data_IF_110825990815
#
_entry.id   IF_110825990815
#
_cell.length_a   1.000
_cell.length_b   1.000
_cell.length_c   1.000
_cell.angle_alpha   90.00
_cell.angle_beta   90.00
_cell.angle_gamma   90.00
#
_symmetry.space_group_name_H-M   'P 1'
#
loop_
_entity.id
_entity.type
_entity.pdbx_description
1 polymer ?
#
# COMPACT_ATOMS: atom_id res chain seq x y z
N UNK A 1 0.80 0.01 -15.84
CA UNK A 1 0.16 0.29 -14.64
C UNK A 1 -0.61 1.31 -14.56
N UNK A 2 -1.56 0.86 -13.87
CA UNK A 2 -3.00 1.33 -13.88
C UNK A 2 -3.11 2.75 -12.93
N UNK A 3 -3.07 3.80 -13.07
CA UNK A 3 -3.07 4.93 -11.85
C UNK A 3 -4.59 5.26 -11.66
N UNK A 4 -4.85 3.76 -10.92
CA UNK A 4 -6.14 3.95 -10.17
C UNK A 4 -6.28 4.08 -8.58
N UNK A 5 -6.70 5.10 -7.65
CA UNK A 5 -6.94 4.95 -6.57
C UNK A 5 -7.72 4.09 -5.97
N UNK A 6 -7.23 2.59 -5.89
CA UNK A 6 -7.68 1.27 -5.47
C UNK A 6 -7.96 1.01 -4.42
N UNK A 7 -7.06 0.97 -3.57
CA UNK A 7 -6.38 1.00 -2.00
C UNK A 7 -7.22 1.35 -1.11
N UNK A 8 -6.64 2.79 -1.03
CA UNK A 8 -7.92 3.44 -0.16
C UNK A 8 -9.35 3.53 -0.37
N UNK A 9 -9.64 4.31 -1.58
CA UNK A 9 -10.87 4.37 -2.23
C UNK A 9 -12.04 3.40 -2.16
N UNK A 10 -11.52 2.50 -2.77
CA UNK A 10 -12.46 0.93 -3.06
C UNK A 10 -12.28 0.28 -1.62
N UNK A 11 -11.64 -0.24 -1.01
CA UNK A 11 -11.36 -0.92 0.18
C UNK A 11 -11.28 -0.76 1.59
N UNK A 12 -10.37 0.30 1.72
CA UNK A 12 -9.47 0.75 2.63
C UNK A 12 -11.10 1.54 3.59
N UNK A 13 -11.52 2.28 3.11
CA UNK A 13 -12.27 3.47 3.22
C UNK A 13 -13.80 2.94 3.72
N UNK A 14 -14.28 1.87 2.93
CA UNK A 14 -15.18 1.08 3.12
C UNK A 14 -14.88 0.01 4.16
N UNK A 15 -14.01 -0.61 4.04
CA UNK A 15 -13.65 -1.71 5.47
C UNK A 15 -13.86 -0.71 7.25
N UNK A 16 -13.28 0.13 6.99
CA UNK A 16 -13.50 1.13 8.06
C UNK A 16 -15.16 1.26 8.73
N UNK A 17 -15.75 2.03 7.67
CA UNK A 17 -17.18 1.91 7.75
C UNK A 17 -18.16 0.85 8.13
N UNK A 18 -17.98 -0.43 7.65
CA UNK A 18 -18.29 -1.74 7.91
C UNK A 18 -17.62 -2.25 9.81
N UNK A 19 -16.35 -2.29 9.46
CA UNK A 19 -15.74 -2.23 10.93
C UNK A 19 -16.15 -1.79 12.16
N UNK A 20 -16.29 -0.59 12.09
CA UNK A 20 -15.98 0.90 13.16
C UNK A 20 -17.67 1.43 12.95
N UNK A 21 -18.06 1.85 11.71
CA UNK A 21 -19.18 2.59 11.33
C UNK A 21 -20.76 2.56 12.00
N UNK A 22 -21.42 3.30 12.30
CA UNK A 22 -22.48 3.01 12.85
C UNK A 22 -23.64 2.75 11.57
N UNK A 23 -24.91 1.79 12.03
CA UNK A 23 -25.80 1.47 10.60
C UNK A 23 -26.10 2.94 10.38
N UNK A 24 -26.14 4.34 10.78
CA UNK A 24 -26.95 5.43 10.07
C UNK A 24 -25.40 5.93 8.67
N UNK A 25 -24.25 5.93 9.54
CA UNK A 25 -22.75 5.94 8.70
C UNK A 25 -22.57 5.03 7.79
N UNK A 26 -22.82 3.58 7.50
CA UNK A 26 -22.95 2.97 6.99
C UNK A 26 -24.12 2.97 5.68
N UNK A 27 -25.69 3.42 6.36
CA UNK A 27 -26.21 3.79 4.84
C UNK A 27 -26.18 4.94 4.53
N UNK A 28 -25.54 5.73 5.03
CA UNK A 28 -25.21 7.16 4.64
C UNK A 28 -23.80 7.15 3.23
N UNK A 29 -22.87 6.13 3.91
CA UNK A 29 -21.57 6.27 2.94
C UNK A 29 -21.34 5.44 1.85
N UNK A 30 -21.56 4.34 2.38
CA UNK A 30 -21.16 2.82 1.41
C UNK A 30 -21.92 3.06 0.25
N UNK A 31 -23.54 3.46 0.33
CA UNK A 31 -23.97 3.11 -1.58
C UNK A 31 -23.79 4.47 -2.04
N UNK A 32 -22.62 5.54 -1.59
CA UNK A 32 -22.65 6.38 -2.44
C UNK A 32 -20.64 6.32 -2.65
N UNK A 33 -20.28 5.44 -2.15
CA UNK A 33 -19.04 4.99 -2.00
C UNK A 33 -18.67 4.37 -3.66
N UNK A 34 -19.94 3.27 -3.25
CA UNK A 34 -20.21 2.25 -4.61
C UNK A 34 -20.80 2.79 -5.98
N UNK A 35 -21.40 3.84 -5.92
CA UNK A 35 -21.68 4.47 -7.22
C UNK A 35 -20.52 5.52 -7.44
N UNK A 36 -19.65 5.57 -6.99
CA UNK A 36 -18.32 6.55 -6.82
C UNK A 36 -18.88 7.96 -6.65
N UNK A 37 -20.00 8.53 -5.77
CA UNK A 37 -20.30 9.89 -6.10
C UNK A 37 -19.59 10.60 -4.95
N UNK A 38 -18.87 9.49 -3.86
CA UNK A 38 -18.08 10.26 -3.19
C UNK A 38 -16.28 9.36 -2.66
N UNK A 39 -15.79 10.32 -2.84
CA UNK A 39 -14.17 9.78 -3.00
C UNK A 39 -13.02 9.68 -1.36
N UNK A 40 -12.89 8.79 -0.69
CA UNK A 40 -12.14 8.63 0.57
C UNK A 40 -10.45 9.05 0.08
N UNK A 41 -9.83 9.57 0.99
CA UNK A 41 -8.57 9.64 1.20
C UNK A 41 -8.22 8.75 2.45
N UNK A 42 -7.09 7.73 2.99
CA UNK A 42 -6.77 7.22 3.66
C UNK A 42 -5.53 7.59 4.43
N UNK A 43 -5.65 7.82 6.01
CA UNK A 43 -4.65 8.23 6.69
C UNK A 43 -4.46 7.76 7.94
N UNK A 44 -3.70 6.48 7.63
CA UNK A 44 -3.32 5.58 8.93
C UNK A 44 -2.26 5.25 9.48
N UNK A 45 -1.10 6.17 8.56
CA UNK A 45 0.45 5.51 8.62
C UNK A 45 1.00 5.61 9.93
N UNK A 46 0.62 6.83 10.61
CA UNK A 46 0.74 6.97 12.23
C UNK A 46 0.53 5.47 13.04
N UNK A 47 -0.09 4.80 12.78
CA UNK A 47 -0.47 3.72 13.48
C UNK A 47 0.46 2.64 13.14
N UNK A 48 1.27 2.59 11.73
CA UNK A 48 2.54 2.06 11.51
C UNK A 48 3.73 2.12 11.80
N UNK A 49 3.95 3.61 11.62
CA UNK A 49 5.27 4.09 12.07
C UNK A 49 5.41 5.50 12.16
N UNK A 50 5.17 6.06 13.49
CA UNK A 50 5.37 7.18 13.96
C UNK A 50 6.25 7.97 13.86
N UNK A 51 6.50 9.46 13.03
CA UNK A 51 7.30 10.28 12.82
C UNK A 51 7.63 11.11 13.85
N UNK A 52 8.52 12.02 14.76
CA UNK A 52 8.50 13.27 15.58
C UNK A 52 7.89 14.07 14.79
N UNK A 53 6.96 15.22 15.27
CA UNK A 53 5.96 15.62 15.26
C UNK A 53 4.89 15.13 14.58
N UNK A 54 4.79 14.27 14.16
CA UNK A 54 3.56 13.77 13.83
C UNK A 54 2.42 13.01 14.74
N UNK A 55 0.99 12.45 13.81
CA UNK A 55 0.08 11.90 14.72
C UNK A 55 -1.11 13.07 14.86
N UNK A 56 -2.27 12.39 15.13
CA UNK A 56 -3.48 13.67 15.00
C UNK A 56 -4.12 12.80 16.61
N UNK A 57 -4.25 13.92 17.37
CA UNK A 57 -5.31 13.90 18.36
C UNK A 57 -6.90 14.55 18.70
N UNK A 58 -7.49 13.62 18.79
CA UNK A 58 -9.15 14.01 18.85
C UNK A 58 -9.35 14.22 20.60
N UNK A 59 -9.91 15.88 20.27
CA UNK A 59 -10.81 16.74 21.52
C UNK A 59 -12.10 17.05 21.38
N UNK A 60 -13.19 16.83 21.81
CA UNK A 60 -14.25 17.44 21.64
C UNK A 60 -14.99 17.19 20.51
N UNK A 61 -14.51 16.19 19.21
CA UNK A 61 -14.92 15.98 18.36
C UNK A 61 -14.05 16.69 17.08
N UNK A 62 -12.98 17.27 17.64
CA UNK A 62 -12.08 18.32 16.57
C UNK A 62 -11.00 17.37 16.36
N UNK A 63 -10.10 17.42 15.30
CA UNK A 63 -8.95 16.99 15.00
C UNK A 63 -7.38 17.91 14.83
N UNK A 64 -6.46 17.50 15.77
CA UNK A 64 -5.96 18.54 15.92
C UNK A 64 -4.21 17.38 15.53
N UNK A 65 -3.43 17.97 14.82
CA UNK A 65 -2.15 17.62 14.82
C UNK A 65 -1.66 17.11 13.07
N UNK A 66 -0.92 16.16 12.75
CA UNK A 66 -0.47 15.84 11.64
C UNK A 66 -0.44 14.15 10.89
N UNK A 67 -1.16 14.23 9.56
CA UNK A 67 -1.29 12.87 9.45
C UNK A 67 -0.50 12.70 8.07
N UNK A 68 0.50 12.10 7.83
CA UNK A 68 1.27 11.56 6.97
C UNK A 68 1.14 10.55 5.59
N UNK A 69 1.35 10.76 4.77
CA UNK A 69 1.32 9.59 3.77
C UNK A 69 -0.06 9.34 3.49
N UNK A 70 -0.77 10.20 3.76
CA UNK A 70 -1.99 9.98 3.60
C UNK A 70 -2.72 9.72 1.93
N UNK A 71 -2.93 8.11 2.00
CA UNK A 71 -2.97 7.99 0.49
C UNK A 71 -4.35 8.56 0.06
N UNK A 72 -4.06 7.80 -1.58
CA UNK A 72 -5.76 8.98 -2.34
C UNK A 72 -5.99 9.92 -2.12
N UNK A 73 -5.10 10.72 -1.70
CA UNK A 73 -5.56 12.52 -1.19
C UNK A 73 -5.88 13.36 -1.94
N UNK A 74 -5.38 13.51 -3.28
CA UNK A 74 -5.99 14.45 -4.39
C UNK A 74 -7.28 13.76 -4.59
N UNK A 75 -8.12 14.92 -5.09
CA UNK A 75 -9.32 14.43 -5.55
C UNK A 75 -10.52 13.64 -4.56
N UNK A 76 -9.88 13.44 -3.08
CA UNK A 76 -10.94 13.30 -2.15
C UNK A 76 -11.58 14.22 -1.47
N UNK A 77 -13.09 13.62 -1.65
CA UNK A 77 -14.23 14.81 -1.07
C UNK A 77 -13.98 14.72 0.99
N UNK A 78 -13.59 13.29 1.18
CA UNK A 78 -13.47 13.11 2.51
C UNK A 78 -12.37 11.88 3.03
N UNK A 79 -11.70 11.97 4.29
CA UNK A 79 -10.58 11.93 4.79
C UNK A 79 -10.88 10.60 5.97
N UNK A 80 -10.72 9.61 5.80
CA UNK A 80 -10.68 8.62 6.65
C UNK A 80 -9.19 8.81 7.51
N UNK A 81 -9.56 9.31 8.92
CA UNK A 81 -7.78 9.52 9.64
C UNK A 81 -8.22 8.67 11.17
N UNK A 82 -7.08 8.10 11.05
CA UNK A 82 -6.74 7.32 12.63
C UNK A 82 -6.06 8.42 13.48
N UNK A 83 -6.89 8.69 15.12
CA UNK A 83 -5.78 9.22 15.71
C UNK A 83 -5.01 8.15 16.21
N UNK A 84 -4.29 8.99 17.44
CA UNK A 84 -3.18 8.38 18.44
C UNK A 84 -3.80 7.07 18.75
N UNK A 85 -4.73 7.18 19.69
CA UNK A 85 -5.26 5.78 20.12
C UNK A 85 -6.00 4.94 18.93
N UNK A 86 -6.10 5.23 17.64
CA UNK A 86 -6.21 4.20 16.40
C UNK A 86 -7.74 4.21 16.48
N UNK A 87 -8.51 5.39 17.09
CA UNK A 87 -10.16 5.47 16.36
C UNK A 87 -10.05 6.58 15.26
N UNK A 88 -11.06 5.58 14.66
CA UNK A 88 -10.94 5.94 12.76
C UNK A 88 -12.31 7.72 12.98
N UNK A 89 -11.95 8.43 12.37
CA UNK A 89 -12.88 9.54 12.23
C UNK A 89 -12.78 10.03 10.33
N UNK A 90 -14.19 10.69 10.42
CA UNK A 90 -14.18 10.93 8.60
C UNK A 90 -14.34 12.93 8.68
N UNK A 91 -13.38 13.11 8.04
CA UNK A 91 -12.94 14.32 7.44
C UNK A 91 -13.35 14.58 6.44
N UNK A 92 -14.57 16.03 6.50
CA UNK A 92 -14.46 16.50 4.61
C UNK A 92 -13.15 17.18 4.46
N UNK A 93 -12.87 17.18 3.45
CA UNK A 93 -11.95 17.90 2.68
C UNK A 93 -12.10 19.51 2.36
N UNK A 94 -13.14 20.02 2.64
CA UNK A 94 -13.73 21.49 3.02
C UNK A 94 -14.16 21.77 4.73
N UNK A 95 -13.12 20.98 5.36
CA UNK A 95 -13.54 21.12 6.99
C UNK A 95 -12.93 22.34 6.84
N UNK A 96 -13.35 23.34 8.03
CA UNK A 96 -12.75 24.29 8.24
C UNK A 96 -11.20 23.85 9.67
N UNK A 97 -10.00 24.27 8.93
CA UNK A 97 -8.53 23.98 9.55
C UNK A 97 -8.03 22.74 8.80
N UNK A 98 -8.51 22.38 7.87
CA UNK A 98 -7.32 21.29 7.08
C UNK A 98 -7.09 22.04 6.44
N UNK A 99 -5.52 21.58 5.88
CA UNK A 99 -4.44 21.95 5.06
C UNK A 99 -4.24 20.50 4.27
N UNK A 100 -4.40 20.33 2.96
CA UNK A 100 -3.83 19.28 2.19
C UNK A 100 -2.68 19.52 1.15
N UNK A 101 -1.24 19.04 1.49
CA UNK A 101 -0.23 19.35 1.37
C UNK A 101 0.27 18.34 0.02
N UNK A 102 0.09 18.34 -1.14
CA UNK A 102 0.23 16.83 -2.06
C UNK A 102 2.03 16.79 -2.14
N UNK A 103 2.29 15.84 -1.73
CA UNK A 103 3.52 14.84 -1.73
C UNK A 103 4.01 14.42 -3.35
N UNK A 104 4.89 14.79 -4.14
CA UNK A 104 5.85 14.40 -5.10
C UNK A 104 6.05 13.01 -4.47
N UNK A 105 5.56 11.77 -5.15
CA UNK A 105 6.39 10.69 -4.68
C UNK A 105 7.57 10.11 -6.07
N UNK A 106 7.89 9.09 -5.74
CA UNK A 106 8.47 8.36 -7.09
C UNK A 106 7.34 7.76 -7.94
N UNK A 107 6.11 7.52 -7.29
CA UNK A 107 5.39 7.27 -8.52
C UNK A 107 4.50 8.02 -8.69
N UNK A 108 4.50 8.58 -9.56
CA UNK A 108 3.32 9.87 -10.09
C UNK A 108 2.06 9.10 -10.26
N UNK A 109 1.88 7.96 -10.20
CA UNK A 109 0.38 7.32 -10.65
C UNK A 109 -0.05 7.07 -9.43
N UNK A 110 0.00 7.67 -7.82
CA UNK A 110 -0.53 7.39 -6.91
C UNK A 110 -0.30 9.14 -6.40
N UNK A 111 -1.45 9.61 -5.67
CA UNK A 111 -1.56 10.29 -4.84
C UNK A 111 -1.34 10.17 -3.34
N UNK A 112 -0.63 10.96 -2.77
CA UNK A 112 -0.32 10.77 -1.44
C UNK A 112 0.26 12.17 -0.89
N UNK A 113 -0.67 12.46 0.52
CA UNK A 113 -0.48 14.16 1.28
C UNK A 113 -0.09 13.75 2.35
N UNK A 114 0.27 15.20 2.97
CA UNK A 114 0.04 15.46 4.37
C UNK A 114 -0.64 16.37 4.29
N UNK A 115 -1.35 15.66 5.55
CA UNK A 115 -2.87 16.40 5.64
C UNK A 115 -2.42 17.39 7.47
N UNK A 116 -2.62 18.06 7.69
CA UNK A 116 -2.47 19.58 8.69
C UNK A 116 -3.82 19.55 9.05
N UNK A 117 -4.30 19.56 10.53
CA UNK A 117 -5.65 19.56 11.09
C UNK A 117 -5.14 20.57 12.22
N UNK A 118 -6.21 21.65 12.29
CA UNK A 118 -5.98 22.74 13.36
C UNK A 118 -7.53 23.20 14.00
N UNK A 119 -8.12 22.07 14.67
CA UNK A 119 -9.01 22.07 15.37
C UNK A 119 -10.18 21.78 14.43
N UNK A 120 -10.15 20.84 13.64
CA UNK A 120 -11.31 20.53 11.95
C UNK A 120 -11.78 19.26 12.61
N UNK A 121 -12.91 19.63 12.34
CA UNK A 121 -14.36 18.82 12.78
C UNK A 121 -13.74 17.62 12.44
N UNK A 122 -14.21 16.69 12.78
CA UNK A 122 -14.37 15.14 12.67
C UNK A 122 -15.84 14.95 13.06
N UNK A 123 -16.13 13.68 11.89
CA UNK A 123 -16.92 12.50 12.61
C UNK A 123 -16.33 11.41 13.12
N UNK A 124 -16.54 10.77 14.47
CA UNK A 124 -15.94 9.94 14.73
C UNK A 124 -16.68 8.51 14.39
N UNK A 125 -15.56 7.48 13.60
CA UNK A 125 -16.33 6.10 14.23
C UNK A 125 -16.65 5.45 15.58
N UNK A 126 -17.02 4.12 15.41
CA UNK A 126 -17.01 3.71 16.86
C UNK A 126 -15.58 3.39 17.64
N UNK A 127 -15.59 3.58 18.98
CA UNK A 127 -14.12 3.40 19.76
C UNK A 127 -14.41 1.60 19.72
N UNK A 128 -13.23 0.93 19.21
CA UNK A 128 -13.04 -0.15 19.40
C UNK A 128 -11.69 -1.09 19.36
N UNK A 129 -10.82 0.42 20.21
CA UNK A 129 -9.26 0.07 20.68
C UNK A 129 -8.64 -0.16 19.66
N UNK A 130 -8.84 0.46 18.37
CA UNK A 130 -7.88 0.19 17.22
C UNK A 130 -8.22 -0.72 16.35
N UNK A 131 -8.89 -1.36 16.46
CA UNK A 131 -9.17 -2.74 15.82
C UNK A 131 -9.47 -2.72 14.04
N UNK A 132 -10.53 -1.84 14.08
CA UNK A 132 -10.61 -1.03 12.97
C UNK A 132 -9.65 -0.87 12.17
N UNK A 133 -8.54 0.07 12.58
CA UNK A 133 -7.68 0.63 11.89
C UNK A 133 -6.20 -0.27 11.66
N UNK A 134 -6.09 -1.09 12.61
CA UNK A 134 -5.01 -2.40 12.43
C UNK A 134 -5.94 -3.47 11.07
N UNK A 135 -7.10 -3.72 11.11
CA UNK A 135 -7.75 -4.30 9.74
C UNK A 135 -7.34 -3.71 8.60
N UNK A 136 -7.51 -2.08 8.70
CA UNK A 136 -7.48 -1.49 7.23
C UNK A 136 -5.84 -1.31 7.03
N UNK A 137 -5.22 -1.06 7.74
CA UNK A 137 -3.53 -1.47 7.50
C UNK A 137 -3.44 -2.82 7.19
N UNK A 138 -3.75 -3.99 7.48
CA UNK A 138 -3.54 -5.16 7.32
C UNK A 138 -4.36 -5.61 5.45
N UNK A 139 -5.60 -5.25 5.41
CA UNK A 139 -6.24 -5.20 3.71
C UNK A 139 -5.01 -4.58 2.67
N UNK A 140 -4.98 -3.03 3.20
CA UNK A 140 -4.12 -2.18 2.72
C UNK A 140 -2.68 -2.66 1.98
N UNK A 141 -2.04 -3.77 3.11
CA UNK A 141 -0.91 -4.57 3.27
C UNK A 141 -0.86 -5.44 1.70
N UNK A 142 -2.00 -6.18 2.41
CA UNK A 142 -2.23 -7.15 1.24
C UNK A 142 -2.25 -6.54 -0.28
N UNK A 143 -3.15 -5.83 -0.49
CA UNK A 143 -3.37 -5.11 -1.91
C UNK A 143 -2.01 -4.67 -2.06
N UNK A 144 -1.12 -4.07 -1.54
CA UNK A 144 -0.10 -3.41 -2.14
C UNK A 144 0.74 -4.66 -2.37
N UNK A 145 0.95 -5.54 -1.81
CA UNK A 145 1.66 -6.97 -2.28
C UNK A 145 0.78 -7.44 -3.00
N UNK A 146 -0.26 -7.64 -3.72
CA UNK A 146 -0.79 -7.93 -4.66
C UNK A 146 -0.69 -6.95 -6.34
N UNK A 147 -0.50 -5.91 -5.69
CA UNK A 147 -0.02 -4.63 -6.96
C UNK A 147 1.34 -5.25 -7.02
N UNK A 148 2.56 -5.31 -5.94
CA UNK A 148 3.77 -5.51 -6.21
C UNK A 148 4.00 -6.60 -6.97
N UNK A 149 3.26 -8.26 -7.01
CA UNK A 149 3.35 -9.39 -7.61
C UNK A 149 2.97 -9.02 -8.67
N UNK A 150 1.89 -8.27 -9.35
CA UNK A 150 1.25 -7.99 -10.73
C UNK A 150 2.44 -7.15 -11.45
N UNK A 151 3.23 -5.88 -10.87
CA UNK A 151 4.00 -5.28 -11.03
C UNK A 151 5.49 -6.09 -11.41
N UNK A 152 5.59 -7.18 -10.78
CA UNK A 152 7.11 -7.98 -11.18
C UNK A 152 6.36 -8.75 -11.85
N UNK A 153 5.32 -9.81 -12.50
CA UNK A 153 5.05 -10.39 -12.96
C UNK A 153 5.17 -9.91 -15.13
N UNK A 154 4.31 -8.98 -14.57
CA UNK A 154 4.44 -7.31 -15.92
C UNK A 154 6.14 -7.46 -16.20
N UNK A 155 6.98 -7.61 -15.89
CA UNK A 155 8.63 -7.00 -15.73
C UNK A 155 8.98 -8.38 -16.16
N UNK A 156 9.14 -9.58 -15.63
CA UNK A 156 9.32 -11.15 -15.90
C UNK A 156 9.31 -11.33 -17.35
N UNK A 157 7.42 -10.80 -17.14
CA UNK A 157 7.29 -10.87 -18.99
C UNK A 157 7.84 -10.12 -19.92
N UNK A 158 8.69 -9.04 -19.68
CA UNK A 158 8.75 -7.59 -20.58
C UNK A 158 10.29 -8.06 -20.65
N UNK A 159 10.97 -8.31 -19.62
CA UNK A 159 12.50 -9.09 -19.30
C UNK A 159 12.83 -10.16 -20.52
N UNK A 160 11.57 -11.47 -20.23
CA UNK A 160 11.73 -12.77 -21.06
C UNK A 160 11.35 -12.57 -22.86
N UNK A 161 10.73 -11.39 -23.37
CA UNK A 161 10.35 -11.10 -24.54
C UNK A 161 11.10 -10.01 -25.04
N UNK A 162 12.13 -9.02 -24.75
CA UNK A 162 12.87 -8.73 -25.06
C UNK A 162 14.68 -9.52 -24.71
N UNK A 163 14.74 -10.48 -23.97
CA UNK A 163 15.99 -11.26 -24.21
C UNK A 163 15.72 -12.49 -25.54
N UNK A 164 14.49 -12.83 -25.71
CA UNK A 164 14.01 -13.58 -26.83
C UNK A 164 14.27 -12.60 -28.19
N UNK A 165 14.41 -11.32 -28.29
CA UNK A 165 14.74 -10.42 -29.48
C UNK A 165 15.13 -9.72 -29.67
N UNK A 166 15.82 -9.22 -28.54
CA UNK A 166 17.54 -8.52 -28.54
C UNK A 166 18.88 -9.29 -28.92
N UNK A 167 19.07 -8.92 -30.25
CA UNK A 167 20.38 -9.40 -30.84
C UNK A 167 21.68 -8.85 -29.94
N UNK A 168 22.55 -9.38 -29.70
CA UNK A 168 24.09 -9.33 -29.36
C UNK A 168 25.16 -10.51 -29.38
N UNK A 169 26.35 -10.26 -29.96
CA UNK A 169 27.21 -11.40 -30.35
C UNK A 169 26.59 -12.27 -31.44
N UNK A 170 25.65 -11.84 -32.27
CA UNK A 170 25.52 -12.60 -33.10
C UNK A 170 23.98 -13.37 -32.93
N UNK A 171 23.77 -13.37 -32.29
CA UNK A 171 22.43 -14.56 -31.67
C UNK A 171 21.71 -13.23 -30.61
N UNK A 172 20.48 -14.22 -30.22
CA UNK A 172 19.65 -13.59 -29.14
C UNK A 172 20.10 -13.54 -27.72
N UNK A 173 20.07 -12.54 -26.77
CA UNK A 173 20.33 -12.58 -25.75
C UNK A 173 19.74 -13.55 -24.79
N UNK A 174 18.99 -14.12 -24.89
CA UNK A 174 18.19 -14.98 -24.26
C UNK A 174 18.49 -16.56 -24.22
N UNK A 175 19.63 -16.07 -25.35
CA UNK A 175 20.59 -17.73 -25.76
C UNK A 175 22.04 -17.63 -24.58
N UNK A 176 21.92 -16.34 -24.22
CA UNK A 176 23.46 -16.62 -22.87
C UNK A 176 22.87 -17.07 -21.48
N UNK A 177 23.63 -17.96 -21.12
CA UNK A 177 22.80 -19.04 -19.81
C UNK A 177 22.72 -18.23 -18.89
N UNK A 178 23.94 -16.51 -18.62
CA UNK A 178 23.58 -15.87 -17.56
C UNK A 178 22.32 -14.84 -17.48
N UNK A 179 21.62 -14.73 -19.01
CA UNK A 179 20.45 -14.13 -18.81
C UNK A 179 19.19 -15.02 -18.49
N UNK A 180 19.38 -15.97 -19.52
CA UNK A 180 18.86 -17.42 -18.81
C UNK A 180 18.21 -17.37 -17.25
N UNK A 181 19.31 -17.60 -16.53
CA UNK A 181 19.67 -17.69 -15.36
C UNK A 181 18.65 -16.42 -14.50
N UNK A 182 19.04 -15.17 -14.85
CA UNK A 182 18.57 -14.49 -14.68
C UNK A 182 17.03 -14.16 -14.80
N UNK A 183 16.36 -14.78 -16.01
CA UNK A 183 15.18 -14.92 -15.74
C UNK A 183 13.87 -15.70 -15.20
N UNK A 184 15.15 -17.05 -14.90
CA UNK A 184 14.71 -18.32 -14.15
C UNK A 184 14.58 -17.55 -12.61
N UNK A 185 15.47 -16.85 -12.26
CA UNK A 185 15.92 -16.51 -10.89
C UNK A 185 14.40 -15.88 -10.65
N UNK A 186 14.16 -15.08 -11.39
CA UNK A 186 13.05 -14.00 -10.82
C UNK A 186 11.99 -14.53 -10.43
N UNK A 187 11.40 -15.05 -11.67
CA UNK A 187 9.96 -16.67 -11.85
C UNK A 187 10.37 -17.18 -10.54
N UNK A 188 11.45 -17.48 -10.26
CA UNK A 188 11.23 -18.66 -9.56
C UNK A 188 11.09 -18.08 -8.10
N UNK A 189 11.27 -16.93 -7.13
CA UNK A 189 11.60 -15.98 -6.21
C UNK A 189 10.11 -15.42 -6.33
N UNK A 190 9.41 -14.96 -7.50
CA UNK A 190 8.13 -14.40 -7.49
C UNK A 190 7.10 -15.57 -7.32
N UNK A 191 7.22 -16.61 -8.23
CA UNK A 191 5.93 -17.18 -7.91
C UNK A 191 5.58 -17.64 -6.64
N UNK A 192 6.57 -18.24 -5.93
CA UNK A 192 5.89 -18.68 -4.23
C UNK A 192 5.01 -17.45 -3.73
N UNK A 193 5.64 -16.12 -4.04
CA UNK A 193 4.74 -14.68 -3.85
C UNK A 193 3.07 -14.93 -3.91
N UNK A 194 2.70 -15.49 -4.94
CA UNK A 194 1.73 -15.69 -5.47
C UNK A 194 0.68 -16.19 -4.15
N UNK A 195 1.03 -17.44 -3.68
CA UNK A 195 0.36 -18.13 -3.19
C UNK A 195 0.10 -17.50 -1.69
N UNK A 196 1.58 -17.11 -1.33
CA UNK A 196 1.21 -16.04 -0.08
C UNK A 196 0.19 -15.10 -0.13
N UNK A 197 0.32 -14.14 -1.15
CA UNK A 197 -0.87 -13.10 -1.09
C UNK A 197 -2.07 -13.86 -1.00
N UNK A 198 -2.50 -14.86 -1.87
CA UNK A 198 -3.55 -15.33 -1.90
C UNK A 198 -4.40 -16.11 -0.79
N UNK A 199 -3.18 -16.34 0.24
CA UNK A 199 -3.27 -16.94 1.61
C UNK A 199 -3.68 -15.81 2.71
N UNK A 200 -2.87 -14.59 2.33
CA UNK A 200 -3.36 -13.54 3.46
C UNK A 200 -5.26 -12.98 2.81
N UNK A 201 -5.06 -12.73 1.61
CA UNK A 201 -6.38 -12.43 1.49
C UNK A 201 -7.38 -13.27 1.96
N UNK A 202 -7.30 -14.71 2.10
CA UNK A 202 -8.22 -15.81 2.38
C UNK A 202 -7.91 -15.49 4.08
N UNK A 203 -7.06 -15.47 4.30
CA UNK A 203 -6.87 -15.25 6.07
C UNK A 203 -7.30 -14.15 6.58
N UNK A 204 -7.73 -13.05 6.06
CA UNK A 204 -7.96 -12.11 6.53
C UNK A 204 -9.68 -12.02 6.69
N UNK A 205 -10.35 -12.58 5.96
CA UNK A 205 -11.99 -12.81 6.00
C UNK A 205 -12.36 -14.43 6.52
N UNK A 206 -11.38 -15.72 6.89
CA UNK A 206 -11.86 -16.92 7.18
C UNK A 206 -10.57 -17.27 8.42
N UNK A 207 -9.89 -16.63 8.85
CA UNK A 207 -8.99 -17.01 9.74
C UNK A 207 -8.50 -15.71 10.12
N UNK A 208 -9.24 -14.78 10.96
CA UNK A 208 -9.22 -13.06 11.79
C UNK A 208 -7.90 -13.36 12.81
N UNK A 209 -7.73 -14.75 13.15
CA UNK A 209 -6.58 -14.32 14.07
C UNK A 209 -5.10 -14.82 13.48
N UNK A 210 -4.71 -15.00 12.30
CA UNK A 210 -3.89 -14.98 11.68
C UNK A 210 -3.40 -13.36 10.87
N UNK A 211 -4.80 -13.38 10.05
CA UNK A 211 -4.77 -12.18 9.08
C UNK A 211 -4.02 -10.93 9.14
N UNK A 212 -3.64 -10.28 10.36
CA UNK A 212 -2.29 -9.79 10.66
C UNK A 212 -0.97 -9.65 10.70
N UNK A 213 -0.63 -10.98 10.84
CA UNK A 213 0.49 -11.39 10.63
C UNK A 213 0.59 -12.18 9.02
N UNK A 214 0.06 -12.48 9.00
CA UNK A 214 -0.28 -12.89 7.22
C UNK A 214 0.25 -12.26 6.01
N UNK A 215 -0.34 -11.01 6.94
CA UNK A 215 -0.72 -9.63 5.56
C UNK A 215 1.11 -8.65 5.81
N UNK A 216 1.25 -9.26 7.15
CA UNK A 216 2.63 -8.76 7.30
C UNK A 216 3.69 -9.49 6.60
N UNK A 217 3.62 -10.86 6.65
CA UNK A 217 4.88 -12.09 5.60
C UNK A 217 4.67 -11.60 4.14
N UNK A 218 3.15 -11.31 3.87
CA UNK A 218 3.08 -11.06 2.10
C UNK A 218 3.46 -9.90 1.97
N UNK A 219 3.06 -8.55 2.82
CA UNK A 219 3.92 -7.49 2.51
C UNK A 219 5.20 -7.48 2.39
N UNK A 220 5.75 -7.54 3.25
CA UNK A 220 7.52 -7.70 3.36
C UNK A 220 8.09 -8.75 2.51
N UNK A 221 7.48 -10.04 2.34
CA UNK A 221 8.30 -11.08 1.29
C UNK A 221 8.09 -10.78 -0.27
N UNK A 222 6.55 -10.21 -0.40
CA UNK A 222 6.69 -9.89 -1.98
C UNK A 222 7.44 -8.56 -2.29
N UNK A 223 7.18 -7.31 -1.14
CA UNK A 223 8.12 -6.12 -1.56
C UNK A 223 9.61 -6.30 -1.89
N UNK A 224 10.35 -7.23 -0.98
CA UNK A 224 11.99 -7.81 -1.57
C UNK A 224 12.17 -8.25 -2.45
N UNK A 225 11.33 -9.34 -3.11
CA UNK A 225 11.08 -10.16 -3.68
C UNK A 225 11.23 -9.08 -5.42
N UNK A 226 9.65 -8.37 -5.14
CA UNK A 226 9.70 -7.20 -6.41
C UNK A 226 10.96 -6.19 -6.96
N UNK A 227 11.51 -5.84 -5.44
CA UNK A 227 13.08 -5.10 -5.59
C UNK A 227 13.44 -6.02 -6.41
N UNK A 228 13.94 -7.26 -6.10
CA UNK A 228 14.85 -8.04 -6.54
C UNK A 228 14.12 -8.08 -8.38
N UNK A 229 13.17 -8.20 -8.95
CA UNK A 229 12.79 -8.49 -9.69
C UNK A 229 12.99 -7.36 -10.66
N UNK A 230 12.11 -6.08 -10.11
CA UNK A 230 12.44 -4.72 -10.60
C UNK A 230 14.07 -4.61 -11.16
N UNK A 231 15.23 -4.81 -10.47
CA UNK A 231 16.46 -4.44 -11.06
C UNK A 231 17.03 -5.50 -11.86
N UNK A 232 16.99 -6.83 -11.37
CA UNK A 232 17.01 -7.90 -12.36
C UNK A 232 16.62 -7.84 -13.67
N UNK A 233 15.09 -6.91 -13.85
CA UNK A 233 14.68 -7.15 -15.17
C UNK A 233 15.11 -5.62 -16.04
N UNK A 234 15.63 -4.74 -15.16
CA UNK A 234 16.11 -3.57 -15.92
C UNK A 234 17.67 -3.95 -16.26
N UNK A 235 17.87 -5.16 -15.39
CA UNK A 235 19.35 -5.47 -15.77
C UNK A 235 19.50 -6.43 -17.57
N UNK A 236 18.05 -6.98 -16.94
CA UNK A 236 18.11 -8.07 -18.72
C UNK A 236 17.94 -6.79 -19.87
N UNK A 237 17.73 -5.42 -19.72
CA UNK A 237 17.10 -4.74 -20.72
C UNK A 237 18.41 -4.04 -20.98
N UNK A 238 19.32 -3.79 -20.32
CA UNK A 238 20.25 -3.40 -19.97
C UNK A 238 19.72 -1.79 -20.68
N UNK A 239 20.87 -0.44 -21.03
CA UNK A 239 20.78 0.56 -21.31
C UNK A 239 19.43 0.69 -21.81
N UNK A 240 18.35 -0.24 -22.25
CA UNK A 240 17.22 0.34 -22.64
C UNK A 240 16.28 -0.08 -21.44
N UNK A 241 16.42 -0.52 -20.32
CA UNK A 241 15.84 -0.47 -19.27
C UNK A 241 15.15 0.73 -18.32
N UNK A 242 16.54 1.43 -18.93
CA UNK A 242 16.73 2.92 -18.04
C UNK A 242 15.75 4.13 -18.73
N UNK A 243 15.26 3.64 -20.02
CA UNK A 243 14.45 4.25 -21.33
C UNK A 243 13.38 4.65 -20.92
N UNK A 244 12.58 5.84 -21.03
CA UNK A 244 11.38 6.07 -21.14
C UNK A 244 10.29 5.13 -22.25
N UNK A 245 11.29 4.58 -23.43
CA UNK A 245 10.82 4.05 -24.36
C UNK A 245 10.09 2.38 -23.99
N UNK A 246 10.58 1.67 -23.01
CA UNK A 246 10.12 0.37 -22.80
C UNK A 246 8.92 0.55 -21.71
N UNK A 247 8.54 1.88 -21.10
CA UNK A 247 8.29 1.77 -20.28
C UNK A 247 8.14 1.29 -19.09
N UNK A 248 9.13 0.94 -18.77
CA UNK A 248 9.88 -0.18 -17.37
C UNK A 248 9.79 0.37 -16.04
N UNK A 249 10.00 1.49 -16.16
CA UNK A 249 10.32 2.44 -14.98
C UNK A 249 9.26 2.55 -14.23
N UNK A 250 7.53 2.75 -14.95
CA UNK A 250 7.06 3.02 -14.59
C UNK A 250 6.41 1.66 -13.74
N UNK A 251 6.78 0.24 -13.78
CA UNK A 251 6.72 -1.02 -12.61
C UNK A 251 7.45 -0.76 -11.93
N UNK A 252 8.85 -0.12 -11.99
CA UNK A 252 9.61 -0.27 -11.37
C UNK A 252 9.54 1.00 -9.58
N UNK A 253 8.94 2.01 -10.35
CA UNK A 253 8.63 3.25 -9.43
C UNK A 253 7.42 2.68 -8.68
N UNK A 254 6.48 1.88 -8.63
CA UNK A 254 5.29 1.41 -8.57
C UNK A 254 5.75 0.43 -7.24
N UNK A 255 6.67 -0.96 -7.46
CA UNK A 255 7.18 -1.71 -6.79
C UNK A 255 7.76 -1.20 -5.52
N UNK A 256 8.65 0.06 -5.97
CA UNK A 256 9.44 1.31 -4.70
C UNK A 256 8.13 1.56 -4.00
N UNK A 257 7.44 2.37 -4.38
CA UNK A 257 6.06 2.62 -3.65
C UNK A 257 5.44 2.01 -2.66
N UNK A 258 5.08 0.52 -3.49
CA UNK A 258 4.23 -0.04 -2.88
C UNK A 258 4.92 -1.20 -1.65
N UNK A 259 6.27 -1.24 -1.51
CA UNK A 259 7.34 -1.72 -0.56
C UNK A 259 7.40 -0.85 0.28
N UNK A 260 7.25 0.61 0.08
CA UNK A 260 7.56 1.66 1.71
C UNK A 260 6.19 1.87 2.29
N UNK A 261 5.02 2.35 1.24
CA UNK A 261 3.45 2.37 2.17
C UNK A 261 2.86 1.25 3.00
N UNK A 262 2.37 2.21 3.96
CA UNK A 262 2.21 1.61 5.31
C UNK A 262 2.92 0.27 6.08
N UNK A 263 4.39 0.91 5.70
CA UNK A 263 5.32 0.28 6.56
C UNK A 263 6.93 -0.52 5.30
N UNK A 264 7.83 0.27 5.69
CA UNK A 264 8.89 -0.77 4.95
C UNK A 264 9.33 -2.07 5.17
N UNK A 265 9.88 -3.03 4.67
CA UNK A 265 10.47 -4.74 5.10
C UNK A 265 10.39 -4.95 6.65
N UNK A 266 11.52 -3.56 6.72
CA UNK A 266 11.68 -4.24 7.82
C UNK A 266 11.05 -3.69 9.23
N UNK A 267 10.21 -2.56 9.33
CA UNK A 267 8.83 -2.44 10.23
C UNK A 267 7.95 -3.30 10.16
N UNK A 268 7.69 -4.09 9.20
CA UNK A 268 6.61 -4.77 8.67
C UNK A 268 6.98 -6.52 9.51
N UNK A 269 8.66 -6.93 9.43
CA UNK A 269 9.18 -7.86 9.91
C UNK A 269 8.77 -8.04 11.49
N UNK A 270 9.28 -6.52 11.86
CA UNK A 270 9.35 -6.62 13.78
C UNK A 270 8.12 -6.56 13.77
N UNK A 271 6.73 -6.15 12.98
CA UNK A 271 5.44 -5.99 14.00
C UNK A 271 5.10 -8.24 13.59
N UNK A 272 5.48 -8.32 12.39
CA UNK A 272 5.52 -9.92 12.31
C UNK A 272 6.38 -10.73 13.66
N UNK A 273 7.14 -10.00 14.17
CA UNK A 273 7.93 -10.99 15.24
C UNK A 273 7.36 -10.62 16.87
N UNK A 274 6.48 -9.05 16.39
CA UNK A 274 6.04 -9.04 17.94
C UNK A 274 4.50 -9.75 18.02
N UNK A 275 4.12 -9.59 16.70
CA UNK A 275 2.82 -10.60 16.87
C UNK A 275 3.13 -12.23 17.02
N UNK A 276 4.27 -12.74 16.79
CA UNK A 276 4.52 -13.94 17.38
C UNK A 276 5.07 -14.24 18.80
N UNK A 277 5.45 -12.81 19.60
CA UNK A 277 6.10 -13.43 21.16
C UNK A 277 6.95 -13.86 20.89
N UNK A 278 7.67 -13.45 19.45
CA UNK A 278 9.16 -13.12 19.53
C UNK A 278 10.08 -11.87 20.18
N UNK A 279 9.78 -11.07 19.79
CA UNK A 279 10.19 -9.74 21.06
C UNK A 279 9.00 -9.16 21.22
N UNK A 280 9.56 -8.10 22.08
CA UNK A 280 8.14 -7.26 22.85
C UNK A 280 8.47 -6.18 22.20
N UNK A 281 6.89 -5.16 21.95
CA UNK A 281 7.08 -3.87 21.46
C UNK A 281 8.31 -2.91 22.33
N UNK A 282 9.23 -2.72 21.44
CA UNK A 282 9.67 -1.63 22.07
C UNK A 282 9.05 -0.02 22.82
N UNK A 283 9.94 -0.14 24.19
CA UNK A 283 8.81 1.04 24.70
C UNK A 283 9.55 2.26 24.38
#
# INVERSE_FOLDING_TARGET
VAPVPFAARNVMAPLALIAAGSEAQQAQWLPRIAAGEVRFGVGVNEQVSRRDGSGVRCTGGALTGTALFVLDCEEADHFMIADEAGRLHIVSAQADGLELIALKTIDATRSVGELRLASTPAEALADDGGAAARRLIAAGRILLAADSLGAADAMIAQAVAYAGQREQFGRVIGSFQAVKHMCAEMAAKNEPCRSLVWYAAHAFDAVPAEAELVACHAKSHTGEVGRFVARTATEVHGGMGFTDLLGLHYWFKRIGFDRQVLGGPETVREEAAILQGWTARGV
#
